data_IF_046483855821
#
_entry.id   IF_046483855821
#
_cell.length_a   1.000
_cell.length_b   1.000
_cell.length_c   1.000
_cell.angle_alpha   90.00
_cell.angle_beta   90.00
_cell.angle_gamma   90.00
#
_symmetry.space_group_name_H-M   'P 1'
#
loop_
_entity.id
_entity.type
_entity.pdbx_description
1 polymer ?
#
# COMPACT_ATOMS: atom_id res chain seq x y z
N UNK A 1 34.58 -56.70 -12.47
CA UNK A 1 33.33 -56.89 -11.41
C UNK A 1 32.39 -55.86 -11.92
N UNK A 2 30.78 -56.25 -12.20
CA UNK A 2 29.92 -55.46 -11.81
C UNK A 2 29.78 -54.07 -11.49
N UNK A 3 29.22 -53.35 -12.36
CA UNK A 3 28.50 -52.36 -11.98
C UNK A 3 27.21 -52.90 -11.73
N UNK A 4 26.43 -52.21 -11.06
CA UNK A 4 25.83 -51.00 -10.94
C UNK A 4 25.47 -50.09 -9.60
N UNK A 5 24.85 -49.27 -9.59
CA UNK A 5 23.62 -48.52 -10.34
C UNK A 5 23.56 -47.19 -9.45
N UNK A 6 22.27 -46.59 -10.66
CA UNK A 6 21.79 -45.00 -10.28
C UNK A 6 20.63 -44.85 -9.33
N UNK A 7 19.97 -43.81 -8.95
CA UNK A 7 19.51 -43.20 -9.90
C UNK A 7 19.19 -41.68 -9.11
N UNK A 8 18.84 -40.83 -10.04
CA UNK A 8 17.87 -39.58 -10.33
C UNK A 8 18.84 -38.16 -10.22
N UNK A 9 19.14 -37.85 -11.40
CA UNK A 9 19.41 -36.40 -11.78
C UNK A 9 18.50 -36.15 -12.23
N UNK A 10 17.78 -34.81 -11.96
CA UNK A 10 16.64 -33.87 -12.19
C UNK A 10 16.93 -32.74 -12.57
N UNK A 11 16.99 -32.37 -13.47
CA UNK A 11 16.96 -31.50 -14.25
C UNK A 11 15.98 -30.43 -14.19
N UNK A 12 15.99 -28.79 -13.79
CA UNK A 12 14.66 -27.78 -13.48
C UNK A 12 14.06 -27.77 -14.96
N UNK A 13 12.56 -27.77 -14.89
CA UNK A 13 11.88 -27.73 -16.11
C UNK A 13 12.30 -26.16 -16.83
N UNK A 14 12.11 -26.04 -17.88
CA UNK A 14 12.23 -25.01 -18.48
C UNK A 14 10.71 -24.13 -18.50
N UNK A 15 10.28 -23.10 -17.86
CA UNK A 15 8.92 -22.12 -18.25
C UNK A 15 9.35 -21.82 -19.53
N UNK A 16 8.15 -22.04 -20.22
CA UNK A 16 8.10 -21.46 -21.59
C UNK A 16 6.90 -20.40 -21.32
N UNK A 17 7.22 -18.99 -21.63
CA UNK A 17 6.36 -17.95 -21.79
C UNK A 17 5.15 -18.13 -22.38
N UNK A 18 4.14 -18.27 -22.17
CA UNK A 18 2.99 -18.05 -23.12
C UNK A 18 3.06 -16.89 -24.04
N UNK A 19 2.71 -17.44 -25.50
CA UNK A 19 2.88 -16.29 -26.42
C UNK A 19 1.30 -15.11 -26.37
N UNK A 20 1.90 -13.53 -26.89
CA UNK A 20 0.88 -12.93 -25.95
C UNK A 20 -0.10 -13.06 -27.24
N UNK A 21 -1.44 -13.12 -26.50
CA UNK A 21 -2.72 -13.19 -27.73
C UNK A 21 -2.72 -11.52 -28.23
N UNK A 22 -2.22 -11.29 -29.35
CA UNK A 22 -2.33 -10.16 -30.28
C UNK A 22 -4.11 -9.53 -30.02
N UNK A 23 -4.59 -8.97 -29.36
CA UNK A 23 -5.66 -7.84 -29.12
C UNK A 23 -5.46 -7.33 -30.33
N UNK A 24 -6.59 -7.45 -31.56
CA UNK A 24 -6.71 -6.60 -32.36
C UNK A 24 -7.38 -5.39 -31.64
N UNK A 25 -6.41 -4.42 -32.46
CA UNK A 25 -6.61 -2.63 -32.21
C UNK A 25 -7.86 -2.30 -32.70
N UNK A 26 -8.93 -2.08 -32.19
CA UNK A 26 -10.28 -1.43 -32.84
C UNK A 26 -9.94 -0.47 -32.89
N UNK A 27 -9.72 0.42 -34.08
CA UNK A 27 -10.04 1.84 -34.47
C UNK A 27 -11.33 1.85 -34.18
N UNK A 28 -11.21 2.82 -33.22
CA UNK A 28 -12.92 3.68 -33.24
C UNK A 28 -12.82 4.94 -33.80
N UNK A 29 -13.47 5.23 -35.19
CA UNK A 29 -13.18 6.16 -36.38
C UNK A 29 -13.58 7.38 -35.40
N UNK A 30 -13.00 8.76 -34.93
CA UNK A 30 -13.10 9.54 -34.20
C UNK A 30 -14.22 10.51 -35.35
N UNK A 31 -15.35 10.14 -35.35
CA UNK A 31 -16.07 11.41 -36.53
C UNK A 31 -16.28 12.75 -35.44
N UNK A 32 -15.68 13.21 -35.10
CA UNK A 32 -16.28 14.99 -34.60
C UNK A 32 -16.80 15.71 -35.37
N UNK A 33 -17.89 15.48 -35.92
CA UNK A 33 -18.74 16.75 -36.56
C UNK A 33 -19.15 17.97 -34.93
N UNK A 34 -18.47 18.56 -34.82
CA UNK A 34 -19.14 19.91 -34.24
C UNK A 34 -19.74 20.82 -35.06
N UNK A 35 -20.96 20.84 -35.41
CA UNK A 35 -21.69 21.80 -36.31
C UNK A 35 -22.37 22.76 -35.76
N UNK A 36 -21.78 23.70 -34.61
CA UNK A 36 -21.73 24.95 -34.58
C UNK A 36 -22.46 26.10 -35.92
N UNK A 37 -23.80 26.03 -35.59
CA UNK A 37 -24.78 26.83 -36.86
C UNK A 37 -25.51 27.62 -36.14
N UNK A 38 -24.90 28.86 -35.74
CA UNK A 38 -25.81 29.88 -35.69
C UNK A 38 -26.66 30.45 -36.70
N UNK A 39 -28.12 30.56 -36.74
CA UNK A 39 -28.45 31.18 -37.84
C UNK A 39 -29.74 31.96 -36.91
N UNK A 40 -29.21 33.44 -37.07
CA UNK A 40 -30.10 34.31 -37.07
C UNK A 40 -30.80 34.89 -38.80
N UNK A 41 -31.65 35.20 -38.52
CA UNK A 41 -32.41 36.12 -39.43
C UNK A 41 -34.01 36.12 -39.12
N UNK A 42 -34.55 36.90 -38.72
CA UNK A 42 -35.85 37.30 -39.20
C UNK A 42 -37.08 36.49 -39.28
N UNK A 43 -38.41 37.83 -39.35
CA UNK A 43 -39.26 37.23 -39.56
C UNK A 43 -40.14 37.12 -40.85
N UNK A 44 -41.40 36.37 -41.42
CA UNK A 44 -42.23 36.21 -42.66
C UNK A 44 -43.59 36.21 -42.11
N UNK A 45 -44.38 37.20 -42.40
CA UNK A 45 -45.72 37.43 -42.45
C UNK A 45 -46.44 37.02 -43.57
N UNK A 46 -46.97 35.85 -43.54
CA UNK A 46 -49.05 36.48 -43.62
C UNK A 46 -49.67 35.20 -43.48
N UNK A 47 -50.72 35.97 -43.43
CA UNK A 47 -52.10 35.38 -43.36
C UNK A 47 -53.54 34.85 -42.67
N UNK A 48 -54.42 35.89 -42.37
CA UNK A 48 -55.47 35.47 -41.58
C UNK A 48 -56.59 34.95 -42.44
N UNK A 49 -57.37 33.57 -41.36
CA UNK A 49 -58.98 33.96 -41.22
C UNK A 49 -58.80 32.89 -40.24
N UNK A 50 -59.67 33.14 -38.85
CA UNK A 50 -61.35 33.05 -39.09
C UNK A 50 -61.75 31.52 -39.77
N UNK A 51 -62.57 30.69 -38.71
CA UNK A 51 -63.34 30.49 -37.19
C UNK A 51 -63.02 28.77 -36.72
N UNK A 52 -63.56 28.64 -35.51
CA UNK A 52 -64.37 28.87 -34.87
C UNK A 52 -65.24 28.10 -33.83
N UNK A 53 -65.84 27.69 -32.37
CA UNK A 53 -65.05 26.99 -31.60
C UNK A 53 -66.41 25.65 -31.38
N UNK A 54 -66.18 24.73 -31.18
CA UNK A 54 -67.14 23.58 -30.17
C UNK A 54 -66.67 22.89 -29.08
N UNK A 55 -66.90 22.49 -28.05
CA UNK A 55 -66.82 21.40 -27.30
C UNK A 55 -65.95 20.77 -26.77
N UNK A 56 -65.11 20.56 -26.01
CA UNK A 56 -64.76 19.74 -24.69
C UNK A 56 -63.84 20.48 -23.26
N UNK A 57 -64.15 21.25 -22.62
CA UNK A 57 -63.69 22.21 -21.65
C UNK A 57 -63.47 21.78 -20.38
N UNK A 58 -64.03 20.67 -20.46
CA UNK A 58 -63.82 19.64 -18.90
C UNK A 58 -62.75 18.82 -18.83
N UNK A 59 -62.45 17.86 -19.84
CA UNK A 59 -61.75 16.65 -20.36
C UNK A 59 -60.30 17.32 -20.64
N UNK A 60 -59.92 18.33 -21.13
CA UNK A 60 -58.52 18.69 -21.23
C UNK A 60 -58.07 19.58 -19.89
N UNK A 61 -58.72 20.02 -19.20
CA UNK A 61 -58.28 20.37 -17.86
C UNK A 61 -57.30 19.35 -17.03
N UNK A 62 -57.96 18.49 -16.82
CA UNK A 62 -57.53 17.05 -16.39
C UNK A 62 -55.99 16.44 -17.37
N UNK A 63 -56.17 16.49 -18.36
CA UNK A 63 -55.00 16.07 -19.19
C UNK A 63 -53.84 16.51 -18.96
N UNK A 64 -53.96 18.24 -19.25
CA UNK A 64 -53.20 19.03 -18.86
C UNK A 64 -52.58 18.82 -17.49
N UNK A 65 -53.25 18.60 -16.64
CA UNK A 65 -52.58 18.43 -15.29
C UNK A 65 -51.73 17.20 -14.97
N UNK A 66 -52.21 16.28 -15.90
CA UNK A 66 -51.47 14.80 -15.45
C UNK A 66 -50.09 15.12 -16.74
N UNK A 67 -50.13 15.94 -17.77
CA UNK A 67 -49.01 15.91 -18.60
C UNK A 67 -47.93 17.20 -18.00
N UNK A 68 -48.52 18.40 -17.12
CA UNK A 68 -47.36 19.17 -15.89
C UNK A 68 -46.69 17.90 -15.22
N UNK A 69 -47.55 17.32 -14.41
CA UNK A 69 -47.15 15.98 -13.16
C UNK A 69 -46.17 15.05 -13.98
N UNK A 70 -46.50 14.98 -15.23
CA UNK A 70 -45.18 13.88 -15.94
C UNK A 70 -43.73 14.76 -16.38
N UNK A 71 -44.31 15.88 -16.57
CA UNK A 71 -42.93 16.93 -16.96
C UNK A 71 -42.62 17.37 -15.90
N UNK A 72 -42.71 17.24 -14.46
CA UNK A 72 -42.27 17.51 -13.47
C UNK A 72 -41.48 16.61 -12.85
N UNK A 73 -41.90 15.11 -12.93
CA UNK A 73 -41.58 13.87 -12.66
C UNK A 73 -40.23 13.52 -13.38
N UNK A 74 -40.46 14.26 -15.13
CA UNK A 74 -39.08 14.04 -16.03
C UNK A 74 -37.85 15.04 -15.25
N UNK A 75 -38.42 16.10 -14.92
CA UNK A 75 -37.38 17.15 -14.65
C UNK A 75 -36.55 16.93 -13.11
N UNK A 76 -37.46 16.05 -12.38
CA UNK A 76 -36.78 15.76 -11.06
C UNK A 76 -35.84 14.44 -11.53
N UNK A 77 -36.14 13.54 -12.32
CA UNK A 77 -35.05 12.07 -12.67
C UNK A 77 -34.37 13.08 -13.63
N UNK A 78 -34.04 14.07 -14.20
CA UNK A 78 -33.37 14.76 -15.08
C UNK A 78 -32.10 15.47 -13.86
N UNK A 79 -32.71 15.80 -12.98
CA UNK A 79 -31.57 16.70 -11.92
C UNK A 79 -31.38 15.18 -10.96
N UNK A 80 -31.92 14.24 -10.69
CA UNK A 80 -31.31 13.12 -10.21
C UNK A 80 -29.92 12.51 -11.44
N UNK A 81 -29.98 12.00 -12.62
CA UNK A 81 -29.14 11.63 -13.18
C UNK A 81 -27.63 12.73 -13.18
N UNK A 82 -28.51 13.96 -13.70
CA UNK A 82 -27.30 15.35 -13.59
C UNK A 82 -26.75 14.95 -11.87
N UNK A 83 -27.05 14.96 -10.68
CA UNK A 83 -26.32 14.36 -9.51
C UNK A 83 -25.80 13.24 -9.42
N UNK A 84 -26.26 12.47 -10.50
CA UNK A 84 -24.86 11.51 -10.16
C UNK A 84 -24.22 11.23 -11.40
N UNK A 85 -24.29 11.92 -11.92
CA UNK A 85 -23.02 12.18 -13.46
C UNK A 85 -21.77 12.79 -12.58
N UNK A 86 -22.45 14.19 -11.77
CA UNK A 86 -20.89 14.54 -10.99
C UNK A 86 -20.52 13.93 -10.44
N UNK A 87 -21.16 13.44 -9.55
CA UNK A 87 -20.46 12.00 -8.54
C UNK A 87 -19.81 10.86 -9.50
N UNK A 88 -20.09 10.78 -10.13
CA UNK A 88 -19.26 9.73 -11.30
C UNK A 88 -17.98 10.70 -11.70
N UNK A 89 -18.34 11.73 -12.09
CA UNK A 89 -17.17 12.08 -12.71
C UNK A 89 -15.75 12.36 -11.97
N UNK A 90 -16.35 12.61 -10.18
CA UNK A 90 -15.23 13.06 -9.70
C UNK A 90 -14.60 11.80 -8.93
N UNK A 91 -15.29 10.78 -9.10
CA UNK A 91 -14.72 9.94 -8.75
C UNK A 91 -13.83 9.11 -9.72
N UNK A 92 -13.93 9.67 -11.07
CA UNK A 92 -12.68 8.88 -12.18
C UNK A 92 -12.23 10.41 -11.69
N UNK A 93 -12.03 11.10 -11.84
CA UNK A 93 -10.68 12.03 -11.41
C UNK A 93 -10.03 11.88 -9.85
N UNK A 94 -10.29 11.69 -8.91
CA UNK A 94 -9.88 11.10 -7.83
C UNK A 94 -9.37 9.30 -8.46
N UNK A 95 -9.98 8.30 -8.86
CA UNK A 95 -9.05 7.20 -9.61
C UNK A 95 -7.56 7.77 -10.32
N UNK A 96 -7.48 8.62 -11.23
CA UNK A 96 -6.92 9.41 -12.22
C UNK A 96 -5.85 9.68 -11.49
N UNK A 97 -5.73 10.22 -10.29
CA UNK A 97 -4.84 10.72 -9.29
C UNK A 97 -4.63 9.31 -8.99
N UNK A 98 -4.88 8.59 -7.90
CA UNK A 98 -4.35 7.76 -7.45
C UNK A 98 -3.33 6.74 -8.52
N UNK A 99 -4.12 7.31 -9.18
CA UNK A 99 -2.87 6.56 -10.63
C UNK A 99 -1.95 6.71 -10.85
N UNK A 100 -1.91 7.90 -10.77
CA UNK A 100 -0.78 9.26 -11.08
C UNK A 100 0.02 9.05 -9.74
N UNK A 101 -0.23 9.01 -8.90
CA UNK A 101 0.46 8.79 -7.39
C UNK A 101 0.96 7.42 -7.55
N UNK A 102 0.61 6.48 -7.71
CA UNK A 102 1.17 5.02 -8.21
C UNK A 102 2.20 5.23 -9.29
N UNK A 103 2.42 6.00 -10.78
CA UNK A 103 3.57 6.08 -11.28
C UNK A 103 4.71 6.96 -10.47
N UNK A 104 4.47 7.99 -10.00
CA UNK A 104 5.43 9.02 -9.28
C UNK A 104 6.10 7.79 -8.55
N UNK A 105 4.87 6.87 -7.42
CA UNK A 105 5.90 6.57 -6.52
C UNK A 105 6.63 4.89 -6.64
N UNK A 106 6.55 4.89 -8.53
CA UNK A 106 7.14 3.74 -8.92
C UNK A 106 8.29 4.31 -9.71
N UNK A 107 8.14 5.34 -9.69
CA UNK A 107 9.32 6.10 -10.63
C UNK A 107 10.32 7.02 -10.11
N UNK A 108 9.81 7.24 -8.67
CA UNK A 108 11.10 7.32 -7.02
C UNK A 108 11.56 6.49 -7.05
N UNK A 109 10.92 5.28 -6.81
CA UNK A 109 11.61 3.87 -6.23
C UNK A 109 12.98 3.51 -7.34
N UNK A 110 12.43 3.59 -8.54
CA UNK A 110 13.70 3.13 -9.15
C UNK A 110 14.53 4.61 -9.44
N UNK A 111 14.50 5.38 -9.24
CA UNK A 111 15.46 6.40 -8.88
C UNK A 111 16.37 6.00 -8.28
N UNK A 112 15.42 5.57 -6.61
CA UNK A 112 15.98 5.78 -5.39
C UNK A 112 17.24 4.22 -5.32
N UNK A 113 16.86 3.00 -6.61
CA UNK A 113 17.71 2.23 -7.16
C UNK A 113 18.69 2.36 -7.34
N UNK A 114 18.80 3.85 -8.50
CA UNK A 114 19.65 3.99 -8.97
C UNK A 114 20.54 5.07 -8.32
N UNK A 115 20.40 5.57 -7.41
CA UNK A 115 20.77 6.78 -6.50
C UNK A 115 21.97 6.09 -5.76
N UNK A 116 21.45 4.59 -4.95
CA UNK A 116 22.21 3.96 -4.38
C UNK A 116 22.95 2.70 -5.05
N UNK A 117 22.89 2.20 -6.31
CA UNK A 117 23.80 1.63 -7.32
C UNK A 117 24.98 3.01 -7.68
N UNK A 118 24.51 4.10 -7.55
CA UNK A 118 26.05 4.97 -8.28
C UNK A 118 26.38 5.69 -6.55
N UNK A 119 26.10 5.33 -5.87
CA UNK A 119 26.75 5.68 -4.28
C UNK A 119 27.56 4.58 -4.09
N UNK A 120 26.83 3.08 -4.33
CA UNK A 120 28.11 2.11 -4.71
C UNK A 120 29.18 2.19 -5.02
N UNK A 121 29.16 2.35 -6.94
CA UNK A 121 30.19 2.77 -7.50
C UNK A 121 31.26 3.36 -7.18
N UNK A 122 30.53 4.68 -6.25
CA UNK A 122 31.42 5.89 -6.18
C UNK A 122 32.41 5.40 -4.95
N UNK A 123 31.63 4.69 -3.53
CA UNK A 123 32.16 4.21 -2.82
C UNK A 123 33.38 3.47 -2.55
N UNK A 124 33.34 3.02 -4.17
CA UNK A 124 34.44 0.99 -4.31
C UNK A 124 33.56 0.15 -3.55
N UNK A 125 32.15 0.20 -2.94
CA UNK A 125 31.60 -1.04 -1.95
C UNK A 125 30.81 -1.38 -3.49
N UNK A 126 30.89 -2.43 -3.47
CA UNK A 126 30.09 -3.76 -3.32
C UNK A 126 28.43 -3.84 -2.97
N UNK A 127 27.22 -3.22 -3.62
CA UNK A 127 26.38 -3.34 -2.94
C UNK A 127 25.33 -4.07 -2.36
N UNK A 128 26.01 -5.85 -2.74
CA UNK A 128 25.48 -7.02 -2.48
C UNK A 128 26.37 -7.36 -1.63
N UNK A 129 27.61 -7.09 -1.21
CA UNK A 129 28.20 -7.74 -0.44
C UNK A 129 27.69 -7.19 0.91
N UNK A 130 27.99 -5.90 1.69
CA UNK A 130 27.63 -5.50 2.80
C UNK A 130 26.63 -5.64 3.41
N UNK A 131 25.43 -5.41 2.22
CA UNK A 131 23.76 -5.44 2.44
C UNK A 131 23.73 -7.16 2.56
N UNK A 132 24.29 -7.54 2.05
CA UNK A 132 24.56 -9.72 2.24
C UNK A 132 24.78 -9.60 3.60
N UNK A 133 26.10 -9.51 4.47
CA UNK A 133 26.47 -9.82 4.99
C UNK A 133 26.12 -9.29 6.41
N UNK A 134 25.32 -8.05 6.60
CA UNK A 134 24.44 -7.58 7.83
C UNK A 134 22.90 -7.96 7.65
N UNK A 135 22.48 -8.86 6.48
CA UNK A 135 21.08 -8.95 5.81
C UNK A 135 21.74 -10.69 7.05
N UNK A 136 22.78 -11.38 6.96
CA UNK A 136 22.59 -12.85 7.87
C UNK A 136 22.54 -12.25 9.10
N UNK A 137 23.20 -10.89 9.87
CA UNK A 137 23.08 -10.84 10.81
C UNK A 137 21.61 -10.64 11.52
N UNK A 138 20.25 -10.36 10.66
CA UNK A 138 19.01 -9.96 10.49
C UNK A 138 17.84 -11.15 10.21
N UNK A 139 17.03 -11.73 10.90
CA UNK A 139 16.55 -11.16 12.24
C UNK A 139 17.39 -11.74 13.38
N UNK A 140 17.64 -11.70 14.38
CA UNK A 140 18.01 -12.12 15.85
C UNK A 140 16.74 -12.80 16.16
N UNK A 141 17.19 -14.03 16.29
CA UNK A 141 16.44 -15.23 16.58
C UNK A 141 16.92 -15.69 17.71
N UNK A 142 18.27 -15.50 18.30
CA UNK A 142 18.72 -15.98 19.39
C UNK A 142 19.41 -15.04 20.47
N UNK A 143 19.48 -14.77 21.90
CA UNK A 143 19.53 -13.53 22.51
C UNK A 143 21.52 -13.36 21.76
N UNK A 144 22.28 -14.48 21.72
CA UNK A 144 23.59 -14.21 21.40
C UNK A 144 23.26 -12.95 20.56
N UNK A 145 22.66 -13.62 19.12
CA UNK A 145 22.90 -11.93 18.09
C UNK A 145 22.33 -10.92 18.20
N UNK A 146 21.66 -10.85 19.28
CA UNK A 146 21.23 -9.72 20.01
C UNK A 146 22.87 -8.21 20.44
N UNK A 147 23.23 -9.03 21.42
CA UNK A 147 24.78 -9.04 21.53
C UNK A 147 25.54 -8.57 21.09
N UNK A 148 25.97 -9.84 19.96
CA UNK A 148 26.38 -9.57 19.09
C UNK A 148 26.67 -8.48 18.00
N UNK A 149 25.51 -7.88 17.66
CA UNK A 149 25.20 -6.56 16.89
C UNK A 149 25.51 -5.50 17.84
N UNK A 150 24.58 -5.52 19.11
CA UNK A 150 25.18 -4.54 19.99
C UNK A 150 26.82 -3.97 20.12
N UNK A 151 27.61 -5.27 20.45
CA UNK A 151 28.99 -5.14 20.57
C UNK A 151 29.78 -4.12 18.91
N UNK A 152 28.90 -5.04 17.87
CA UNK A 152 29.54 -4.29 16.91
C UNK A 152 29.31 -3.02 16.88
N UNK A 153 28.08 -2.49 17.07
CA UNK A 153 26.98 -1.00 16.75
C UNK A 153 28.86 0.01 18.07
N UNK A 154 28.73 -0.70 19.16
CA UNK A 154 30.05 -0.17 19.94
C UNK A 154 30.66 -0.21 19.71
N UNK A 155 31.61 -0.62 18.58
CA UNK A 155 32.62 -0.34 17.57
C UNK A 155 33.03 0.55 17.47
N UNK A 156 34.33 1.66 17.79
CA UNK A 156 33.70 3.11 17.29
C UNK A 156 34.57 3.61 15.92
N UNK A 157 34.69 2.68 15.24
CA UNK A 157 35.22 1.93 13.97
C UNK A 157 34.33 2.09 12.87
N UNK A 158 33.21 1.55 13.28
CA UNK A 158 31.89 1.20 12.48
C UNK A 158 30.51 1.61 12.87
N UNK A 159 30.45 2.24 14.37
CA UNK A 159 28.99 2.63 14.84
C UNK A 159 27.87 3.56 13.68
N UNK A 160 28.92 4.28 12.94
CA UNK A 160 27.52 4.83 11.83
C UNK A 160 27.64 4.59 10.89
N UNK A 161 28.46 3.32 10.12
CA UNK A 161 28.25 2.31 9.23
C UNK A 161 27.00 1.63 9.61
N UNK A 162 27.26 0.65 10.95
CA UNK A 162 26.58 -0.41 11.11
C UNK A 162 25.52 0.08 11.51
N UNK A 163 24.91 1.32 12.04
CA UNK A 163 23.71 1.96 12.17
C UNK A 163 23.02 2.26 11.14
N UNK A 164 23.62 3.32 10.13
CA UNK A 164 23.03 3.53 8.78
C UNK A 164 22.72 2.20 8.30
N UNK A 165 23.12 0.99 8.20
CA UNK A 165 22.88 0.22 7.62
C UNK A 165 21.60 -1.05 8.53
N UNK A 166 21.64 -0.53 9.77
CA UNK A 166 20.62 -1.02 10.42
C UNK A 166 19.05 -0.32 10.48
N UNK A 167 19.25 0.55 10.43
CA UNK A 167 17.85 1.74 10.13
C UNK A 167 17.61 1.61 8.75
N UNK A 168 17.97 1.49 7.75
CA UNK A 168 17.53 1.01 6.42
C UNK A 168 17.27 -0.38 6.12
N UNK A 169 17.63 -1.23 6.89
CA UNK A 169 17.29 -2.71 7.33
C UNK A 169 15.47 -2.29 7.82
N UNK A 170 15.61 -1.78 9.17
CA UNK A 170 14.20 -1.50 9.81
C UNK A 170 13.80 -0.53 8.94
N UNK A 171 13.79 0.45 7.75
CA UNK A 171 12.94 0.89 7.26
C UNK A 171 12.28 0.19 6.44
N UNK A 172 13.08 -0.43 5.67
CA UNK A 172 12.36 -1.67 4.25
C UNK A 172 11.46 -3.12 5.18
N UNK A 173 11.65 -3.29 6.61
CA UNK A 173 10.43 -4.00 7.04
C UNK A 173 9.24 -3.51 7.55
N UNK A 174 9.56 -1.77 7.94
CA UNK A 174 8.30 -1.07 8.18
C UNK A 174 7.56 -0.61 7.37
N UNK A 175 8.40 -0.49 6.05
CA UNK A 175 7.63 -0.69 4.66
C UNK A 175 6.07 0.76 4.46
N UNK A 176 5.08 0.12 3.98
CA UNK A 176 4.24 0.98 4.42
C UNK A 176 3.44 0.67 5.91
N UNK A 177 3.37 -0.09 6.28
CA UNK A 177 2.55 -0.39 7.42
C UNK A 177 2.43 0.22 8.56
N UNK A 178 3.90 0.96 8.89
CA UNK A 178 3.66 1.83 10.04
C UNK A 178 3.51 1.01 11.42
N UNK A 179 3.48 -0.45 11.52
CA UNK A 179 3.39 -1.23 12.81
C UNK A 179 4.36 -1.18 12.95
N UNK A 180 4.93 -0.66 14.72
CA UNK A 180 6.13 -0.77 15.09
C UNK A 180 5.57 -2.12 16.00
N UNK A 181 4.69 -2.48 16.60
CA UNK A 181 4.58 -3.75 16.94
C UNK A 181 5.24 -5.34 15.95
N UNK A 182 4.45 -4.81 14.57
CA UNK A 182 4.74 -5.77 13.64
C UNK A 182 6.18 -5.98 13.47
N UNK A 183 7.14 -4.61 13.10
CA UNK A 183 8.55 -4.51 12.99
C UNK A 183 9.81 -5.09 14.35
N UNK A 184 9.16 -4.84 15.29
CA UNK A 184 9.88 -4.84 16.82
C UNK A 184 9.79 -6.59 16.74
N UNK A 185 8.73 -7.61 16.69
CA UNK A 185 8.46 -8.85 16.30
C UNK A 185 8.97 -9.81 15.43
N UNK A 186 9.37 -8.66 14.11
CA UNK A 186 9.81 -9.39 12.74
C UNK A 186 11.52 -9.55 13.43
N UNK A 187 11.80 -8.66 13.74
CA UNK A 187 13.27 -8.27 14.18
C UNK A 187 14.07 -9.25 15.55
N UNK A 188 13.05 -9.65 16.29
CA UNK A 188 13.79 -9.93 17.31
C UNK A 188 12.68 -11.72 17.41
N UNK A 189 11.35 -11.87 17.05
CA UNK A 189 11.20 -12.93 17.21
C UNK A 189 10.26 -12.72 18.64
N UNK A 190 9.45 -13.74 18.89
CA UNK A 190 8.75 -14.36 20.41
C UNK A 190 9.56 -14.95 21.51
N UNK A 191 10.64 -15.77 20.81
CA UNK A 191 11.71 -16.39 21.65
C UNK A 191 12.44 -15.70 22.45
N UNK A 192 13.40 -14.57 21.72
CA UNK A 192 14.04 -13.47 22.43
C UNK A 192 13.33 -12.25 23.15
N UNK A 193 11.89 -11.63 22.75
CA UNK A 193 11.96 -10.68 22.92
C UNK A 193 10.87 -11.50 24.60
N UNK A 194 10.90 -12.81 24.84
CA UNK A 194 9.80 -13.25 25.91
C UNK A 194 11.35 -13.06 27.35
N UNK A 195 12.40 -13.07 26.97
CA UNK A 195 13.97 -13.22 27.89
C UNK A 195 13.84 -10.64 28.35
N UNK A 196 13.24 -10.27 27.19
CA UNK A 196 13.00 -8.64 28.04
C UNK A 196 11.66 -7.96 28.22
N UNK A 197 12.12 -7.05 28.81
CA UNK A 197 10.91 -5.93 29.05
C UNK A 197 11.67 -4.77 28.87
N UNK A 198 10.67 -3.68 28.69
CA UNK A 198 11.06 -2.31 28.56
C UNK A 198 12.67 -2.07 29.37
N UNK A 199 11.99 -2.30 30.64
CA UNK A 199 13.08 -1.71 31.79
C UNK A 199 13.82 -2.30 32.75
N UNK A 200 14.06 -3.62 32.01
CA UNK A 200 15.07 -4.21 32.51
C UNK A 200 14.75 -5.34 34.41
N UNK A 201 13.20 -5.22 34.23
CA UNK A 201 12.93 -5.35 35.68
C UNK A 201 12.31 -7.02 36.02
N UNK A 202 12.48 -7.82 36.93
CA UNK A 202 12.17 -9.17 37.58
C UNK A 202 12.71 -10.09 36.87
N UNK A 203 13.98 -10.38 36.53
CA UNK A 203 15.03 -11.50 35.78
C UNK A 203 14.59 -11.14 34.15
N UNK A 204 14.28 -9.59 33.70
CA UNK A 204 14.76 -9.74 32.22
C UNK A 204 15.76 -8.40 31.70
N UNK A 205 16.12 -8.59 30.29
CA UNK A 205 16.69 -7.91 30.25
C UNK A 205 16.37 -6.79 29.54
N UNK A 206 16.30 -5.23 29.91
CA UNK A 206 16.15 -4.02 29.20
C UNK A 206 16.30 -4.01 27.65
N UNK A 207 15.10 -3.30 27.08
CA UNK A 207 14.67 -3.65 26.06
C UNK A 207 15.18 -2.02 25.40
N UNK A 208 15.69 -1.38 26.34
CA UNK A 208 15.38 0.05 26.52
C UNK A 208 16.83 0.38 26.05
N UNK A 209 17.89 -0.01 26.71
CA UNK A 209 19.24 -0.05 26.71
C UNK A 209 19.59 -0.26 24.63
N UNK A 210 19.12 -1.33 24.54
CA UNK A 210 19.61 -1.73 23.36
C UNK A 210 19.53 -0.81 22.27
N UNK A 211 20.53 0.11 21.64
CA UNK A 211 21.03 0.83 20.80
C UNK A 211 19.66 0.55 19.21
N UNK A 212 19.80 -0.65 18.89
CA UNK A 212 18.82 -1.15 17.63
C UNK A 212 17.29 -0.64 18.00
N UNK A 213 17.08 -0.25 19.43
CA UNK A 213 15.51 -0.24 19.89
C UNK A 213 15.88 1.49 20.43
N UNK A 214 16.41 2.04 20.86
CA UNK A 214 16.73 3.38 21.44
C UNK A 214 17.17 4.42 20.23
N UNK A 215 17.68 4.01 19.83
CA UNK A 215 18.41 5.10 18.13
C UNK A 215 17.92 4.40 16.91
N UNK A 216 17.77 3.14 16.61
CA UNK A 216 17.71 2.68 15.22
C UNK A 216 15.91 2.56 14.80
N UNK A 217 15.14 1.91 15.76
CA UNK A 217 13.70 1.38 15.92
C UNK A 217 13.35 3.27 16.04
N UNK A 218 13.97 3.21 17.10
CA UNK A 218 13.08 5.20 16.98
C UNK A 218 13.29 6.00 15.60
N UNK A 219 14.11 5.82 15.39
CA UNK A 219 14.94 7.23 14.11
C UNK A 219 13.73 6.54 13.23
N UNK A 220 13.19 5.78 12.88
CA UNK A 220 12.71 5.31 11.85
C UNK A 220 11.18 5.56 11.81
N UNK A 221 10.62 5.15 13.14
CA UNK A 221 9.37 5.83 14.20
C UNK A 221 9.40 7.25 14.29
N UNK A 222 10.22 8.31 14.51
CA UNK A 222 10.43 9.24 15.02
C UNK A 222 8.83 10.09 14.72
N UNK A 223 8.09 10.26 13.95
CA UNK A 223 6.99 10.78 13.55
C UNK A 223 5.71 10.40 14.80
N UNK A 224 5.91 9.51 14.80
CA UNK A 224 4.91 9.01 16.31
C UNK A 224 5.41 9.83 17.42
N UNK A 225 6.70 10.76 18.12
CA UNK A 225 6.95 10.89 19.13
C UNK A 225 7.76 10.04 20.14
N UNK A 226 8.34 10.19 21.13
CA UNK A 226 9.22 8.99 22.22
C UNK A 226 8.11 8.65 22.64
N UNK A 227 7.00 9.34 23.39
CA UNK A 227 5.91 8.52 24.32
C UNK A 227 5.10 7.53 23.45
N UNK A 228 4.71 7.62 22.67
CA UNK A 228 3.95 7.07 21.95
C UNK A 228 4.58 5.19 21.30
N UNK A 229 5.94 5.74 20.61
CA UNK A 229 6.85 4.59 20.31
C UNK A 229 6.82 3.93 21.45
N UNK A 230 7.53 4.34 22.61
CA UNK A 230 8.11 3.45 23.58
C UNK A 230 6.61 2.74 24.14
N UNK A 231 5.31 3.04 24.32
CA UNK A 231 3.90 2.58 24.66
C UNK A 231 3.81 1.39 23.37
N UNK A 232 4.11 1.75 22.21
CA UNK A 232 4.06 0.30 21.67
C UNK A 232 4.90 -0.66 21.26
N UNK A 233 6.32 -0.73 21.67
CA UNK A 233 7.16 -0.96 22.19
C UNK A 233 6.64 -1.79 23.15
N UNK A 234 6.45 -1.49 24.59
CA UNK A 234 5.80 -2.01 25.54
C UNK A 234 5.06 -3.28 25.41
N UNK A 235 3.80 -2.38 24.31
CA UNK A 235 2.68 -3.09 23.78
C UNK A 235 3.03 -4.67 23.38
N UNK A 236 3.71 -4.53 22.04
CA UNK A 236 4.53 -5.28 21.05
C UNK A 236 5.29 -6.28 22.72
N UNK A 237 5.81 -6.53 23.21
CA UNK A 237 6.51 -7.17 23.82
C UNK A 237 5.60 -7.99 25.03
N UNK A 238 4.85 -7.22 25.02
CA UNK A 238 3.47 -7.73 26.21
C UNK A 238 2.83 -8.69 25.43
N UNK A 239 2.04 -8.28 24.39
CA UNK A 239 1.85 -9.29 24.01
C UNK A 239 2.58 -10.61 23.26
N UNK A 240 4.10 -10.68 23.09
CA UNK A 240 4.95 -11.39 22.45
C UNK A 240 4.91 -12.46 24.39
N UNK A 241 5.21 -12.01 25.46
CA UNK A 241 5.21 -12.78 26.46
C UNK A 241 3.55 -13.38 27.00
N UNK A 242 2.30 -13.01 26.20
CA UNK A 242 0.90 -13.50 26.27
C UNK A 242 1.03 -14.87 25.55
N UNK A 243 1.71 -14.52 24.32
CA UNK A 243 1.84 -15.53 23.34
C UNK A 243 2.78 -16.96 23.67
N UNK A 244 3.87 -16.43 24.46
CA UNK A 244 4.33 -17.55 24.87
C UNK A 244 4.35 -18.39 26.45
N UNK A 245 3.47 -17.73 26.81
CA UNK A 245 2.48 -18.32 27.58
C UNK A 245 1.62 -19.20 27.52
N UNK A 246 0.74 -18.78 25.91
CA UNK A 246 -0.43 -19.05 25.53
C UNK A 246 0.21 -20.82 24.76
N UNK A 247 1.47 -20.52 24.25
CA UNK A 247 2.52 -21.57 23.62
C UNK A 247 2.94 -22.71 24.70
N UNK A 248 3.13 -22.31 25.55
CA UNK A 248 3.40 -23.21 27.07
C UNK A 248 2.24 -24.31 27.48
N UNK A 249 1.25 -23.19 27.69
CA UNK A 249 0.04 -24.07 28.23
C UNK A 249 -0.53 -24.94 27.27
N UNK A 250 -0.93 -24.51 26.02
CA UNK A 250 -1.35 -25.82 25.33
C UNK A 250 0.11 -26.78 24.77
N UNK A 251 1.14 -26.54 25.29
CA UNK A 251 2.06 -27.70 25.21
C UNK A 251 2.00 -28.36 26.13
N UNK A 252 1.61 -27.63 27.39
CA UNK A 252 1.41 -28.87 28.86
C UNK A 252 -0.07 -29.54 28.61
N UNK A 253 -1.00 -28.82 27.99
CA UNK A 253 -2.33 -29.49 27.48
C UNK A 253 -2.05 -31.08 26.75
N UNK A 254 -1.36 -30.82 25.82
CA UNK A 254 -0.86 -31.89 25.00
C UNK A 254 0.14 -33.11 25.46
N UNK A 255 0.28 -33.14 26.46
CA UNK A 255 1.41 -33.89 27.63
C UNK A 255 0.91 -34.39 28.68
N UNK A 256 -0.07 -34.52 28.67
CA UNK A 256 -1.74 -35.00 29.62
C UNK A 256 -2.37 -35.80 28.72
#
# INVERSE_FOLDING_TARGET
MMEPNDIFNVTPPSTSTPKGLKRKKVQLSHNFYASSSSQVLTPHSQNMFCSEETATASEGLDANKDIMAKLDLILEKQLNLESRLDKLEENIINKTDVMAHHKIVRETKVLVKKVQQTVCRISGESCEDFHTELAVLMPMQTLDAVFDLEEKILEKNYEDAVMSLQITYLFTLKGTSGDIGEVVKRVFGDEVLSLFNWDGRCGKKSLSELKIVSVALFEIFKLHGRIDFEKEVRKSVEQSHNRQKQKRYLLNKKNL
#
